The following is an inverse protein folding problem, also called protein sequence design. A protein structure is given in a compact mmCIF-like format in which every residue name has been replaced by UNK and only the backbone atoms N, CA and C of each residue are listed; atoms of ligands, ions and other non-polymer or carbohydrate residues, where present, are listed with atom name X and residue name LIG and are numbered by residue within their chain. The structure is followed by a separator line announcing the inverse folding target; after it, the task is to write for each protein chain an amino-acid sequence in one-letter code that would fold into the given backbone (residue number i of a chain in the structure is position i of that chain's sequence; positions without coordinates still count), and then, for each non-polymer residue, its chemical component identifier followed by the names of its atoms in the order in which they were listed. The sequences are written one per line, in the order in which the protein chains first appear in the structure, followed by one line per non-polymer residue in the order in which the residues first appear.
data_IF_049209507905
#
_entry.id   IF_049209507905
#
_cell.length_a   1.000
_cell.length_b   1.000
_cell.length_c   1.000
_cell.angle_alpha   90.00
_cell.angle_beta   90.00
_cell.angle_gamma   90.00
#
_symmetry.space_group_name_H-M   'P 1'
#
loop_
_entity.id
_entity.type
_entity.pdbx_description
1 polymer ?
#
# COMPACT_ATOMS: atom_id res chain seq x y z
N UNK A 1 15.16 14.37 -13.11
CA UNK A 1 14.66 14.02 -12.47
C UNK A 1 13.19 13.35 -12.55
N UNK A 2 12.83 12.12 -12.76
CA UNK A 2 11.83 11.45 -13.23
C UNK A 2 11.82 10.21 -13.60
N UNK A 3 12.97 9.28 -14.43
CA UNK A 3 12.73 8.65 -14.75
C UNK A 3 12.77 7.36 -14.68
N UNK A 4 13.72 7.43 -12.65
CA UNK A 4 13.40 6.03 -11.45
C UNK A 4 12.09 6.45 -11.33
N UNK A 5 11.08 7.06 -11.25
CA UNK A 5 9.81 7.38 -11.00
C UNK A 5 8.90 6.27 -11.86
N UNK A 6 8.91 6.93 -12.94
CA UNK A 6 8.53 6.62 -14.46
C UNK A 6 8.35 4.84 -14.52
N UNK A 7 9.76 4.40 -14.23
CA UNK A 7 10.08 3.05 -14.32
C UNK A 7 9.70 2.41 -13.23
N UNK A 8 9.49 2.77 -11.78
CA UNK A 8 8.84 2.00 -10.65
C UNK A 8 7.40 1.90 -11.21
N UNK A 9 6.67 3.18 -11.66
CA UNK A 9 5.52 3.18 -11.76
C UNK A 9 4.88 1.76 -12.94
N UNK A 10 5.94 1.97 -14.13
CA UNK A 10 5.60 1.24 -15.25
C UNK A 10 5.43 -0.55 -14.93
N UNK A 11 7.05 -0.82 -13.78
CA UNK A 11 7.04 -2.14 -12.78
C UNK A 11 5.76 -2.07 -12.45
N UNK A 12 5.31 -1.00 -11.34
CA UNK A 12 4.20 -1.34 -10.42
C UNK A 12 2.83 -1.70 -11.65
N UNK A 13 2.81 -0.79 -12.71
CA UNK A 13 1.40 -1.02 -13.42
C UNK A 13 1.39 -2.20 -13.49
N UNK A 14 2.55 -2.84 -14.15
CA UNK A 14 2.42 -4.39 -14.76
C UNK A 14 2.33 -5.42 -13.99
N UNK A 15 2.57 -5.27 -12.42
CA UNK A 15 2.79 -6.03 -11.98
C UNK A 15 1.41 -6.12 -11.34
N UNK A 16 0.36 -4.59 -11.02
CA UNK A 16 -0.78 -4.56 -10.99
C UNK A 16 -1.79 -4.95 -12.33
N UNK A 17 -1.49 -5.07 -13.25
CA UNK A 17 -2.40 -5.45 -14.14
C UNK A 17 -1.99 -7.44 -14.48
N UNK A 18 -0.86 -7.82 -14.11
CA UNK A 18 -0.87 -9.08 -13.83
C UNK A 18 -1.80 -10.12 -12.59
N UNK A 19 -2.04 -9.24 -11.99
CA UNK A 19 -2.86 -10.01 -11.11
C UNK A 19 -3.67 -9.08 -10.06
N UNK A 20 -5.12 -9.04 -10.38
CA UNK A 20 -6.11 -8.57 -9.90
C UNK A 20 -6.29 -8.25 -8.53
N UNK A 21 -5.29 -8.53 -7.45
CA UNK A 21 -5.17 -8.28 -6.03
C UNK A 21 -4.47 -7.53 -5.66
N UNK A 22 -2.97 -7.20 -6.25
CA UNK A 22 -2.21 -7.06 -5.52
C UNK A 22 -1.99 -5.53 -4.81
N UNK A 23 -2.71 -4.97 -4.91
CA UNK A 23 -2.69 -3.24 -4.63
C UNK A 23 -3.83 -3.69 -3.47
N UNK A 24 -4.45 -4.24 -3.15
CA UNK A 24 -5.09 -4.72 -1.75
C UNK A 24 -4.35 -5.81 -0.88
N UNK A 25 -3.35 -6.44 -0.83
CA UNK A 25 -2.03 -7.07 -0.54
C UNK A 25 -1.44 -6.01 0.20
N UNK A 26 -0.80 -5.15 -0.97
CA UNK A 26 -0.18 -4.26 -0.70
C UNK A 26 -0.37 -3.35 0.60
N UNK A 27 -1.88 -2.87 0.47
CA UNK A 27 -2.27 -1.60 1.44
C UNK A 27 -2.97 -2.50 2.80
N UNK A 28 -3.21 -4.29 2.58
CA UNK A 28 -2.94 -5.18 3.73
C UNK A 28 -1.19 -5.17 4.35
N UNK A 29 -0.94 -5.26 3.81
CA UNK A 29 0.89 -5.61 4.58
C UNK A 29 1.14 -4.16 4.74
N UNK A 30 1.15 -2.91 4.64
CA UNK A 30 1.06 -1.99 5.40
C UNK A 30 0.14 -1.80 6.67
N UNK A 31 -0.75 -2.19 6.58
CA UNK A 31 -1.63 -2.09 7.42
C UNK A 31 -1.20 -3.16 8.98
N UNK A 32 -0.53 -4.57 8.61
CA UNK A 32 0.35 -5.35 9.37
C UNK A 32 1.28 -4.50 9.59
N UNK A 33 2.06 -4.14 8.71
CA UNK A 33 3.34 -3.57 9.68
C UNK A 33 3.18 -2.16 10.37
N UNK A 34 2.09 -1.34 10.31
CA UNK A 34 1.73 -0.40 11.21
C UNK A 34 1.35 -1.29 12.82
N UNK A 35 1.13 -2.74 12.85
CA UNK A 35 0.43 -3.05 13.85
C UNK A 35 1.55 -3.53 14.52
N UNK A 36 2.40 -4.13 13.73
CA UNK A 36 3.97 -4.56 14.17
C UNK A 36 4.74 -3.34 14.75
N UNK A 37 4.76 -2.37 13.94
CA UNK A 37 5.78 -0.56 14.31
C UNK A 37 4.50 -0.86 15.88
N UNK A 38 3.33 -0.58 15.83
CA UNK A 38 2.61 -0.08 17.33
C UNK A 38 2.73 -1.40 18.85
N UNK A 39 3.29 -2.30 18.33
CA UNK A 39 3.92 -3.00 19.17
C UNK A 39 5.30 -3.10 19.86
N UNK A 40 5.77 -2.44 18.45
CA UNK A 40 7.97 -2.63 19.09
C UNK A 40 7.65 -0.79 19.29
N UNK A 41 6.63 0.01 19.36
CA UNK A 41 7.43 1.03 19.48
C UNK A 41 5.84 2.26 20.08
N UNK A 42 6.26 2.59 20.39
CA UNK A 42 5.14 4.04 21.09
C UNK A 42 5.17 5.56 20.56
N UNK A 43 6.17 5.53 19.44
CA UNK A 43 6.30 6.64 19.03
C UNK A 43 5.60 7.19 18.19
N UNK A 44 5.64 8.27 17.94
CA UNK A 44 4.30 9.40 17.30
C UNK A 44 3.82 8.57 15.71
N UNK A 45 4.79 7.74 15.10
CA UNK A 45 4.10 7.35 13.75
C UNK A 45 3.38 6.17 14.97
N UNK A 46 3.25 5.58 15.44
CA UNK A 46 2.72 4.66 16.10
C UNK A 46 0.96 5.48 17.00
N UNK A 47 1.45 6.28 17.49
CA UNK A 47 0.36 6.96 17.64
C UNK A 47 -0.60 7.47 17.14
N UNK A 48 -0.23 8.21 15.94
CA UNK A 48 -0.90 8.21 14.87
C UNK A 48 -1.43 7.69 13.65
N UNK A 49 -1.43 6.69 13.83
CA UNK A 49 -1.46 5.36 12.68
C UNK A 49 -1.37 5.65 11.47
N UNK A 50 -0.50 6.44 11.01
CA UNK A 50 -0.64 6.64 9.71
C UNK A 50 -0.22 5.71 8.68
N UNK A 51 0.48 4.99 8.94
CA UNK A 51 0.45 3.15 8.01
C UNK A 51 -0.73 2.48 8.16
N UNK A 52 -1.86 2.86 8.74
CA UNK A 52 -2.76 1.82 8.98
C UNK A 52 -3.97 2.66 8.13
N UNK A 53 -3.74 4.24 8.12
CA UNK A 53 -4.92 5.04 7.13
C UNK A 53 -4.28 4.77 6.33
N UNK A 54 -3.06 5.09 5.31
CA UNK A 54 -2.34 5.05 4.59
C UNK A 54 -2.64 3.84 3.66
N UNK A 55 -2.10 2.72 4.04
CA UNK A 55 -2.55 0.76 3.62
C UNK A 55 -4.00 0.79 3.60
N UNK A 56 -4.90 1.14 4.49
CA UNK A 56 -6.26 1.36 4.38
C UNK A 56 -6.46 1.99 2.58
N UNK A 57 -6.30 3.08 2.65
CA UNK A 57 -6.58 3.99 1.53
C UNK A 57 -5.92 3.36 -0.16
N UNK A 58 -5.00 2.92 0.20
CA UNK A 58 -4.38 1.59 -0.74
C UNK A 58 -4.90 0.39 -1.07
N UNK A 59 -5.68 -0.09 -0.22
CA UNK A 59 -6.54 -1.13 -0.19
C UNK A 59 -7.52 -1.04 -0.37
N UNK A 60 -8.54 -0.08 -0.44
CA UNK A 60 -9.75 0.42 -1.07
C UNK A 60 -9.16 0.73 -2.32
N UNK A 61 -8.30 1.83 -3.02
CA UNK A 61 -8.02 1.92 -4.30
C UNK A 61 -8.10 0.74 -4.69
N UNK A 62 -7.19 -0.30 -4.67
CA UNK A 62 -6.70 -1.54 -5.02
C UNK A 62 -7.96 -2.32 -5.39
N UNK A 63 -8.75 -2.37 -4.41
CA UNK A 63 -10.19 -3.29 -4.51
C UNK A 63 -11.01 -2.62 -5.30
N UNK A 64 -10.95 -1.12 -5.89
CA UNK A 64 -12.05 -0.29 -6.86
C UNK A 64 -11.01 -1.18 -8.30
N UNK A 65 -9.86 -0.65 -8.05
CA UNK A 65 -9.15 -1.06 -9.15
C UNK A 65 -9.09 -2.76 -9.43
N UNK A 66 -9.03 -3.09 -9.33
CA UNK A 66 -9.65 -4.86 -9.35
C UNK A 66 -11.22 -5.11 -9.57
N UNK A 67 -11.73 -4.20 -9.62
CA UNK A 67 -13.08 -4.48 -10.18
C UNK A 67 -13.42 -3.66 -11.60
N UNK A 68 -13.10 -2.97 -11.80
CA UNK A 68 -12.90 -1.63 -12.68
C UNK A 68 -12.16 -2.35 -14.60
N UNK A 69 -11.09 -2.99 -13.87
CA UNK A 69 -10.33 -3.71 -15.29
C UNK A 69 -10.84 -5.21 -15.09
#
# INVERSE_FOLDING_TARGET
MSQLISRILDHLSEFLAARKGLLPLLGLGLILLNLIIQFLSDGWVAQTHLLLHLGLIIAILGFMLARAL
#
